data_IF_773281778471
#
_entry.id   IF_773281778471
#
_cell.length_a   1.000
_cell.length_b   1.000
_cell.length_c   1.000
_cell.angle_alpha   90.00
_cell.angle_beta   90.00
_cell.angle_gamma   90.00
#
_symmetry.space_group_name_H-M   'P 1'
#
loop_
_entity.id
_entity.type
_entity.pdbx_description
1 polymer ?
#
# COMPACT_ATOMS: atom_id res chain seq x y z
N UNK A 1 -18.84 1.88 0.18
CA UNK A 1 -18.00 1.97 1.11
C UNK A 1 -16.70 1.13 1.22
N UNK A 2 -15.67 1.37 1.90
CA UNK A 2 -14.16 -0.09 2.03
C UNK A 2 -14.38 0.47 3.41
N UNK A 3 -14.36 -0.73 3.69
CA UNK A 3 -13.75 -1.27 5.21
C UNK A 3 -12.63 -2.39 5.30
N UNK A 4 -12.06 -1.96 6.54
CA UNK A 4 -10.92 -3.15 6.90
C UNK A 4 -11.81 -4.31 8.00
N UNK A 5 -11.62 -5.35 7.74
CA UNK A 5 -12.20 -6.80 9.13
C UNK A 5 -11.02 -7.69 9.15
N UNK A 6 -10.07 -7.71 10.14
CA UNK A 6 -9.25 -8.27 10.70
C UNK A 6 -8.86 -7.89 11.67
N UNK A 7 -8.51 -8.94 12.63
CA UNK A 7 -7.89 -8.88 13.99
C UNK A 7 -6.56 -9.91 14.31
N UNK A 8 -5.62 -9.60 14.21
CA UNK A 8 -4.35 -9.99 14.69
C UNK A 8 -3.67 -9.49 16.31
N UNK A 9 -4.24 -10.87 17.38
CA UNK A 9 -3.72 -10.81 18.47
C UNK A 9 -2.41 -11.01 18.64
N UNK A 10 -1.49 -11.62 17.94
CA UNK A 10 0.03 -11.97 18.25
C UNK A 10 0.91 -10.99 18.36
N UNK A 11 0.99 -9.95 17.47
CA UNK A 11 1.25 -8.67 17.25
C UNK A 11 1.05 -7.23 17.58
N UNK A 12 1.71 -6.04 17.60
CA UNK A 12 1.21 -5.28 17.88
C UNK A 12 0.23 -4.42 17.03
N UNK A 13 -0.78 -4.22 17.81
CA UNK A 13 -2.07 -4.05 17.15
C UNK A 13 -2.61 -2.68 16.53
N UNK A 14 -1.11 -1.85 16.74
CA UNK A 14 -1.45 -0.43 16.08
C UNK A 14 -0.49 -0.08 14.76
N UNK A 15 0.70 -1.37 14.81
CA UNK A 15 1.35 -2.16 13.88
C UNK A 15 0.43 -3.06 12.40
N UNK A 16 -0.71 -3.61 13.02
CA UNK A 16 -1.29 -4.44 12.50
C UNK A 16 -2.29 -3.72 11.45
N UNK A 17 -2.74 -2.49 12.75
CA UNK A 17 -3.54 -1.39 11.65
C UNK A 17 -3.50 -0.82 10.83
N UNK A 18 -2.29 0.18 11.12
CA UNK A 18 -0.94 1.05 10.16
C UNK A 18 -1.13 0.25 8.80
N UNK A 19 -0.35 -1.46 9.01
CA UNK A 19 0.02 -2.39 8.09
C UNK A 19 -1.09 -2.56 6.83
N UNK A 20 -2.34 -2.85 7.24
CA UNK A 20 -3.43 -3.46 6.68
C UNK A 20 -3.88 -2.60 6.01
N UNK A 21 -4.50 -0.72 6.67
CA UNK A 21 -4.79 0.32 6.00
C UNK A 21 -4.12 0.41 4.95
N UNK A 22 -2.32 0.74 5.35
CA UNK A 22 -1.38 1.48 4.16
C UNK A 22 -1.38 0.23 2.65
N UNK A 23 -1.22 -1.01 3.13
CA UNK A 23 -1.79 -1.83 2.13
C UNK A 23 -2.65 -1.91 1.28
N UNK A 24 -3.99 -1.70 1.78
CA UNK A 24 -5.57 -1.43 1.07
C UNK A 24 -5.10 -0.09 0.31
N UNK A 25 -4.55 1.38 0.79
CA UNK A 25 -4.73 2.42 0.37
C UNK A 25 -3.93 2.05 -0.76
N UNK A 26 -2.14 1.10 -0.64
CA UNK A 26 -1.18 1.18 -1.92
C UNK A 26 -2.01 0.34 -3.15
N UNK A 27 -2.86 -0.72 -2.56
CA UNK A 27 -3.24 -1.11 -3.65
C UNK A 27 -4.59 -0.47 -4.73
N UNK A 28 -4.94 0.47 -3.77
CA UNK A 28 -6.10 1.59 -5.08
C UNK A 28 -5.04 2.30 -5.42
N UNK A 29 -4.20 3.32 -5.13
CA UNK A 29 -3.34 4.01 -5.54
C UNK A 29 -2.62 3.24 -6.69
N UNK A 30 -1.88 1.76 -6.54
CA UNK A 30 -1.39 0.95 -7.88
C UNK A 30 -2.85 1.14 -8.80
N UNK A 31 -3.83 0.68 -8.33
CA UNK A 31 -5.05 0.93 -9.55
C UNK A 31 -5.45 1.77 -9.83
N UNK A 32 -5.06 2.79 -9.60
CA UNK A 32 -4.79 4.69 -10.40
C UNK A 32 -3.92 4.52 -11.18
N UNK A 33 -3.07 4.33 -10.98
CA UNK A 33 -1.59 4.27 -11.85
C UNK A 33 -1.55 3.53 -13.14
N UNK A 34 -2.73 2.58 -12.95
CA UNK A 34 -2.98 1.64 -14.26
C UNK A 34 -3.31 2.39 -15.50
N UNK A 35 -2.26 1.95 -16.66
CA UNK A 35 -3.01 2.45 -18.12
C UNK A 35 -4.06 1.59 -18.56
N UNK A 36 -5.01 2.02 -17.72
CA UNK A 36 -6.47 1.86 -18.09
C UNK A 36 -6.62 1.39 -19.42
N UNK A 37 -6.65 2.51 -19.93
CA UNK A 37 -7.38 3.00 -21.60
C UNK A 37 -6.58 1.65 -22.44
N UNK A 38 -5.77 1.76 -22.18
CA UNK A 38 -4.42 1.20 -23.16
C UNK A 38 -4.73 -0.30 -22.58
N UNK A 39 -4.82 -0.95 -21.70
CA UNK A 39 -5.21 -2.40 -21.68
C UNK A 39 -6.48 -2.65 -21.81
N UNK A 40 -7.31 -2.00 -21.90
CA UNK A 40 -8.86 -2.15 -22.42
C UNK A 40 -8.77 -2.40 -23.85
N UNK A 41 -7.99 -1.67 -24.58
CA UNK A 41 -8.06 -1.64 -25.88
C UNK A 41 -6.80 -2.69 -26.58
N UNK A 42 -5.85 -3.37 -25.69
CA UNK A 42 -5.20 -4.93 -25.90
C UNK A 42 -6.22 -5.93 -25.98
N UNK A 43 -7.33 -5.76 -24.63
CA UNK A 43 -8.03 -6.75 -24.63
C UNK A 43 -9.18 -6.46 -25.59
N UNK A 44 -9.85 -5.77 -26.00
CA UNK A 44 -10.71 -5.50 -27.27
C UNK A 44 -10.47 -5.84 -28.64
N UNK A 45 -8.57 -5.90 -28.83
CA UNK A 45 -7.89 -6.26 -29.87
C UNK A 45 -7.80 -7.54 -29.54
N UNK A 46 -8.10 -8.74 -29.07
CA UNK A 46 -7.14 -9.78 -28.46
C UNK A 46 -5.56 -9.79 -28.48
N UNK A 47 -4.92 -8.75 -28.27
CA UNK A 47 -3.48 -9.00 -28.29
C UNK A 47 -3.55 -8.64 -26.40
N UNK A 48 -3.31 -10.49 -26.35
CA UNK A 48 -3.17 -10.37 -25.12
C UNK A 48 -2.15 -10.97 -24.39
N UNK A 49 -0.76 -10.97 -25.26
CA UNK A 49 0.50 -10.85 -24.84
C UNK A 49 0.88 -9.29 -24.82
N UNK A 50 0.71 -8.77 -25.22
CA UNK A 50 1.04 -7.20 -25.02
C UNK A 50 0.05 -6.73 -23.33
N UNK A 51 -1.26 -7.16 -23.57
CA UNK A 51 -1.75 -6.85 -21.85
C UNK A 51 -1.42 -7.65 -20.78
N UNK A 52 -0.99 -8.89 -21.31
CA UNK A 52 0.10 -9.72 -19.96
C UNK A 52 1.24 -9.05 -19.64
N UNK A 53 1.92 -8.57 -21.08
CA UNK A 53 3.89 -7.97 -20.45
C UNK A 53 3.40 -6.65 -19.74
N UNK A 54 2.22 -5.95 -20.68
CA UNK A 54 2.28 -4.85 -19.98
C UNK A 54 1.87 -4.36 -18.31
N UNK A 55 1.29 -5.59 -17.85
CA UNK A 55 0.68 -5.81 -16.28
C UNK A 55 2.38 -6.01 -15.60
N UNK A 56 2.44 -7.48 -16.36
CA UNK A 56 3.76 -8.02 -15.38
C UNK A 56 4.87 -6.58 -15.45
N UNK A 57 5.09 -5.44 -16.42
CA UNK A 57 6.10 -4.61 -16.61
C UNK A 57 5.45 -3.27 -15.46
N UNK A 58 4.32 -3.33 -14.80
CA UNK A 58 3.38 -2.10 -13.67
C UNK A 58 4.28 -2.55 -12.85
N UNK A 59 4.25 -3.74 -12.16
CA UNK A 59 5.19 -4.52 -10.98
C UNK A 59 6.14 -3.93 -10.46
N UNK A 60 6.89 -3.58 -11.66
CA UNK A 60 8.41 -3.17 -11.68
C UNK A 60 8.86 -1.47 -11.65
N UNK A 61 7.56 -1.19 -12.21
CA UNK A 61 7.48 0.72 -12.04
C UNK A 61 7.92 1.02 -10.77
N UNK A 62 8.26 2.49 -10.73
CA UNK A 62 8.78 2.82 -9.25
C UNK A 62 6.96 3.45 -8.62
N UNK A 63 6.35 2.32 -8.28
CA UNK A 63 5.44 2.30 -7.30
C UNK A 63 5.77 3.00 -6.32
N UNK A 64 6.80 3.25 -5.64
CA UNK A 64 7.33 3.18 -4.86
C UNK A 64 7.83 4.22 -3.99
N UNK A 65 8.18 5.46 -4.99
CA UNK A 65 8.22 6.83 -5.47
C UNK A 65 7.37 7.30 -5.29
N UNK A 66 6.19 6.90 -5.63
CA UNK A 66 4.69 7.98 -6.37
C UNK A 66 3.87 7.69 -4.52
N UNK A 67 4.46 6.00 -4.00
CA UNK A 67 3.77 6.34 -2.34
C UNK A 67 3.74 6.97 -1.26
N UNK A 68 5.47 7.17 -1.58
CA UNK A 68 6.22 8.04 -0.65
C UNK A 68 5.99 9.02 -0.64
N UNK A 69 5.67 9.82 -2.19
CA UNK A 69 5.40 11.47 -2.38
C UNK A 69 4.12 11.77 -1.57
N UNK A 70 3.31 10.34 -1.81
CA UNK A 70 2.18 10.78 -1.35
C UNK A 70 1.57 10.40 0.20
N UNK A 71 2.71 10.06 0.89
CA UNK A 71 3.26 9.96 2.62
C UNK A 71 3.27 11.50 2.32
N UNK A 72 4.69 11.46 2.16
CA UNK A 72 5.41 12.82 2.64
C UNK A 72 4.15 14.38 2.34
N UNK A 73 3.14 14.10 1.02
CA UNK A 73 2.58 15.28 1.15
C UNK A 73 1.37 15.12 2.31
N UNK A 74 1.00 14.29 2.82
CA UNK A 74 -0.35 13.97 3.89
C UNK A 74 1.01 13.87 5.41
N UNK A 75 1.80 14.86 5.24
CA UNK A 75 2.61 14.89 6.50
C UNK A 75 2.86 13.28 7.72
N UNK A 76 2.43 12.10 6.93
CA UNK A 76 2.86 11.09 7.54
C UNK A 76 4.19 10.07 6.69
N UNK A 77 4.38 9.22 7.81
CA UNK A 77 5.74 8.29 7.33
C UNK A 77 6.10 7.68 6.12
N UNK A 78 7.22 7.92 5.55
CA UNK A 78 7.20 7.81 4.33
C UNK A 78 8.04 6.05 4.55
N UNK A 79 7.75 5.26 3.17
CA UNK A 79 8.62 3.57 3.50
C UNK A 79 8.22 2.90 5.04
N UNK A 80 9.14 2.42 5.07
CA UNK A 80 9.48 2.16 6.77
C UNK A 80 9.69 3.24 7.80
N UNK A 81 9.49 4.28 7.72
CA UNK A 81 9.49 5.22 8.96
C UNK A 81 8.69 4.87 9.88
N UNK A 82 7.67 4.73 9.58
CA UNK A 82 6.36 4.20 10.74
C UNK A 82 6.77 2.80 11.79
N UNK A 83 7.73 2.47 11.42
CA UNK A 83 8.14 1.00 12.55
C UNK A 83 8.56 1.73 13.38
N UNK A 84 9.64 2.62 12.88
CA UNK A 84 10.33 3.40 14.69
C UNK A 84 9.60 3.70 15.48
N UNK A 85 8.27 4.76 14.66
CA UNK A 85 7.61 5.39 15.56
C UNK A 85 6.48 4.45 16.35
N UNK A 86 5.88 3.70 15.75
CA UNK A 86 5.23 2.62 16.51
C UNK A 86 6.04 1.90 17.56
N UNK A 87 7.53 1.28 17.31
CA UNK A 87 7.82 1.01 18.31
C UNK A 87 8.59 1.98 19.47
N UNK A 88 8.64 3.06 19.27
CA UNK A 88 8.45 3.86 20.18
C UNK A 88 7.57 4.35 20.98
N UNK A 89 6.23 4.69 20.16
CA UNK A 89 5.15 4.11 21.52
C UNK A 89 5.02 2.84 21.80
N UNK A 90 5.31 1.74 21.57
CA UNK A 90 5.34 1.03 22.58
C UNK A 90 6.03 0.69 23.59
N UNK A 91 7.36 0.75 23.46
CA UNK A 91 8.31 1.42 24.79
C UNK A 91 7.97 2.47 25.98
N UNK A 92 6.97 3.69 25.24
CA UNK A 92 6.93 4.63 26.15
C UNK A 92 5.88 4.44 26.55
N UNK A 93 4.59 4.03 26.04
CA UNK A 93 3.18 3.89 26.13
C UNK A 93 2.40 2.39 26.85
N UNK A 94 2.57 1.73 26.06
CA UNK A 94 1.90 0.40 25.43
C UNK A 94 2.64 -0.76 27.11
N UNK A 95 3.92 -0.53 26.76
CA UNK A 95 4.87 -1.00 28.10
C UNK A 95 3.98 -0.93 29.22
N UNK A 96 3.70 0.24 29.23
CA UNK A 96 3.06 0.78 30.49
C UNK A 96 1.88 0.49 31.30
N UNK A 97 1.04 -0.58 30.38
CA UNK A 97 -0.31 -0.70 30.33
C UNK A 97 -0.53 -2.10 31.05
N UNK A 98 -0.90 -2.46 31.97
CA UNK A 98 -1.40 -3.38 32.93
C UNK A 98 -2.70 -3.62 31.96
#
# INVERSE_FOLDING_TARGET
HMGLDFFDASINRIGAYVVGTRAAQQAMLFALLEPREMLLKYEENKQFFERLAMLELLKAKPFGAVWDYYCMKNDVPVAQDYIAEIQQYEREVLSKRS
#
